data_IF_821234884662
#
_entry.id   IF_821234884662
#
_cell.length_a   1.000
_cell.length_b   1.000
_cell.length_c   1.000
_cell.angle_alpha   90.00
_cell.angle_beta   90.00
_cell.angle_gamma   90.00
#
_symmetry.space_group_name_H-M   'P 1'
#
loop_
_entity.id
_entity.type
_entity.pdbx_description
1 polymer ?
#
# COMPACT_ATOMS: atom_id res chain seq x y z
N UNK A 1 -25.00 7.69 -46.02
CA UNK A 1 -23.72 8.29 -45.54
C UNK A 1 -23.20 7.34 -44.35
N UNK A 2 -22.53 6.60 -45.28
CA UNK A 2 -21.24 6.04 -44.82
C UNK A 2 -20.44 6.74 -43.65
N UNK A 3 -20.79 6.46 -42.12
CA UNK A 3 -20.45 6.84 -41.17
C UNK A 3 -18.82 5.60 -40.88
N UNK A 4 -17.61 6.41 -40.72
CA UNK A 4 -16.71 5.29 -40.79
C UNK A 4 -16.66 5.02 -39.36
N UNK A 5 -16.83 3.54 -38.97
CA UNK A 5 -16.31 3.07 -37.54
C UNK A 5 -15.60 3.39 -36.95
N UNK A 6 -15.82 4.34 -35.66
CA UNK A 6 -14.23 4.70 -35.07
C UNK A 6 -13.47 3.42 -34.55
N UNK A 7 -12.34 3.41 -35.07
CA UNK A 7 -11.14 2.64 -34.46
C UNK A 7 -11.21 2.77 -33.36
N UNK A 8 -11.50 1.69 -31.96
CA UNK A 8 -11.69 1.78 -31.03
C UNK A 8 -10.26 1.72 -30.65
N UNK A 9 -8.83 2.32 -30.62
CA UNK A 9 -7.72 1.97 -30.05
C UNK A 9 -8.21 1.35 -28.57
N UNK A 10 -7.98 0.52 -28.24
CA UNK A 10 -7.71 -0.69 -26.95
C UNK A 10 -6.86 -0.04 -26.41
N UNK A 11 -7.18 1.57 -25.92
CA UNK A 11 -5.78 2.48 -25.33
C UNK A 11 -6.13 1.63 -23.93
N UNK A 12 -4.21 1.00 -23.79
CA UNK A 12 -4.52 0.32 -22.74
C UNK A 12 -4.36 0.49 -21.57
N UNK A 13 -5.27 1.30 -21.24
CA UNK A 13 -5.53 1.99 -19.69
C UNK A 13 -5.76 0.83 -19.32
N UNK A 14 -4.49 0.12 -19.01
CA UNK A 14 -4.89 -0.82 -17.63
C UNK A 14 -4.74 0.37 -16.25
N UNK A 15 -5.45 0.68 -15.84
CA UNK A 15 -5.61 1.25 -14.55
C UNK A 15 -5.00 0.83 -13.84
N UNK A 16 -3.80 1.44 -13.26
CA UNK A 16 -2.56 1.11 -12.68
C UNK A 16 -3.24 1.01 -11.14
N UNK A 17 -4.22 -0.34 -10.95
CA UNK A 17 -4.35 0.08 -9.52
C UNK A 17 -3.22 0.60 -8.62
N UNK A 18 -4.01 1.77 -7.90
CA UNK A 18 -2.84 1.78 -6.97
C UNK A 18 -2.98 1.27 -5.75
N UNK A 19 -1.70 0.69 -5.31
CA UNK A 19 -1.43 -0.17 -4.61
C UNK A 19 -2.88 0.26 -3.33
N UNK A 20 -3.34 -0.65 -2.95
CA UNK A 20 -4.68 -0.09 -1.97
C UNK A 20 -4.44 0.28 -0.51
N UNK A 21 -3.08 0.33 -0.29
CA UNK A 21 -2.33 0.86 0.65
C UNK A 21 -1.02 0.81 0.49
N UNK A 22 -0.21 2.16 0.80
CA UNK A 22 1.35 2.06 1.09
C UNK A 22 1.61 2.30 2.31
N UNK A 23 2.92 1.14 2.61
CA UNK A 23 3.21 0.71 3.73
C UNK A 23 4.60 1.00 3.79
N UNK A 24 5.87 1.40 4.71
CA UNK A 24 6.70 1.18 4.89
C UNK A 24 7.29 -0.06 6.45
N UNK A 25 8.10 -0.39 6.46
CA UNK A 25 8.52 -1.40 6.74
C UNK A 25 9.95 -1.10 7.88
N UNK A 26 9.81 -1.17 9.26
CA UNK A 26 10.57 -0.61 10.58
C UNK A 26 11.31 -1.81 10.89
N UNK A 27 12.80 -1.98 11.04
CA UNK A 27 13.46 -3.27 11.41
C UNK A 27 14.01 -2.50 12.96
N UNK A 28 13.70 -2.47 13.75
CA UNK A 28 14.24 -1.88 14.83
C UNK A 28 15.31 -2.97 15.87
N UNK A 29 15.33 -4.26 15.63
CA UNK A 29 16.02 -5.13 15.98
C UNK A 29 15.86 -6.37 15.13
N UNK A 30 17.19 -7.06 14.96
CA UNK A 30 17.46 -7.77 14.17
C UNK A 30 16.18 -9.14 14.21
N UNK A 31 15.81 -9.53 12.81
CA UNK A 31 14.44 -10.36 12.71
C UNK A 31 12.65 -10.07 13.63
N UNK A 32 12.75 -8.29 14.06
CA UNK A 32 11.76 -7.82 14.22
C UNK A 32 11.49 -6.73 13.53
N UNK A 33 10.37 -6.54 12.16
CA UNK A 33 9.90 -6.08 11.43
C UNK A 33 8.46 -5.37 11.62
N UNK A 34 8.41 -4.30 11.73
CA UNK A 34 6.77 -3.09 12.07
C UNK A 34 6.89 -3.15 10.38
N UNK A 35 5.38 -3.32 10.33
CA UNK A 35 4.92 -2.62 9.14
C UNK A 35 4.01 -0.72 9.21
N UNK A 36 4.33 0.36 8.89
CA UNK A 36 3.48 1.19 8.97
C UNK A 36 2.67 1.92 7.77
N UNK A 37 1.21 2.17 8.14
CA UNK A 37 1.09 3.40 6.84
C UNK A 37 1.70 4.58 6.57
N UNK A 38 1.63 4.54 5.30
CA UNK A 38 2.58 5.92 4.76
C UNK A 38 1.58 7.46 5.47
N UNK A 39 2.27 7.98 6.19
CA UNK A 39 2.06 8.73 6.89
C UNK A 39 2.10 9.10 8.52
N UNK A 40 1.79 7.48 8.87
CA UNK A 40 2.04 7.30 10.63
C UNK A 40 3.19 7.62 11.25
N UNK A 41 3.73 8.75 11.29
CA UNK A 41 4.91 9.30 11.62
C UNK A 41 5.19 9.19 13.56
N UNK A 42 3.76 8.70 13.76
CA UNK A 42 3.55 9.16 15.49
C UNK A 42 3.97 8.01 15.63
N UNK A 43 4.31 6.72 15.26
CA UNK A 43 4.19 5.35 15.89
C UNK A 43 3.51 4.18 16.24
N UNK A 44 1.59 5.01 16.23
CA UNK A 44 0.85 4.17 16.63
C UNK A 44 0.49 3.19 16.37
N UNK A 45 0.27 2.11 16.96
CA UNK A 45 -0.06 0.66 16.42
C UNK A 45 -1.08 0.33 17.02
N UNK A 46 -2.63 0.76 16.56
CA UNK A 46 -3.68 -0.26 17.43
C UNK A 46 -3.35 -1.96 16.92
N UNK A 47 -2.80 -2.61 18.14
CA UNK A 47 -2.83 -3.58 18.40
C UNK A 47 -3.56 -4.74 19.31
N UNK A 48 -4.46 -5.56 19.08
CA UNK A 48 -4.85 -6.33 20.39
C UNK A 48 -3.69 -7.00 20.56
N UNK A 49 -2.53 -7.43 20.37
CA UNK A 49 -1.48 -7.58 21.41
C UNK A 49 -1.11 -7.03 21.84
N UNK A 50 -0.90 -7.29 23.42
CA UNK A 50 0.22 -6.55 24.38
C UNK A 50 1.62 -7.08 24.75
N UNK A 51 2.26 -6.58 24.67
CA UNK A 51 3.62 -7.41 24.93
C UNK A 51 4.50 -6.73 25.90
N UNK A 52 5.10 -7.88 26.98
CA UNK A 52 5.79 -7.69 28.39
C UNK A 52 6.84 -6.94 27.58
N UNK A 53 7.62 -6.19 28.31
CA UNK A 53 8.90 -5.48 28.05
C UNK A 53 9.82 -6.05 29.40
N UNK A 54 10.77 -6.63 28.17
CA UNK A 54 11.92 -7.04 29.20
C UNK A 54 12.57 -6.15 29.75
N UNK A 55 13.00 -6.75 31.67
CA UNK A 55 13.51 -5.52 31.95
C UNK A 55 15.37 -5.06 31.45
#
# INVERSE_FOLDING_TARGET
MDVPARRQDPDTDAEREEPAAVVTSHETRPGKIVFTERDNTDGWIATDLAVDLEP
#
